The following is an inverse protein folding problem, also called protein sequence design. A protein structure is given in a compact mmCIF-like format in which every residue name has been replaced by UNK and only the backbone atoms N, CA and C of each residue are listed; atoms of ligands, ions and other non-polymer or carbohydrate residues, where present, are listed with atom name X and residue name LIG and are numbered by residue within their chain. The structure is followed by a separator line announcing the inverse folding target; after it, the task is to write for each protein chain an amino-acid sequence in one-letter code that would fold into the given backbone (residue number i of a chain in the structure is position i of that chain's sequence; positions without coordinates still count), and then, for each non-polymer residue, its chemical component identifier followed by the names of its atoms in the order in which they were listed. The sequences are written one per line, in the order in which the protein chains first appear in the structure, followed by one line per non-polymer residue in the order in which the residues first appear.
data_IF_262149152393
#
_entry.id   IF_262149152393
#
_cell.length_a   1.000
_cell.length_b   1.000
_cell.length_c   1.000
_cell.angle_alpha   90.00
_cell.angle_beta   90.00
_cell.angle_gamma   90.00
#
_symmetry.space_group_name_H-M   'P 1'
#
loop_
_entity.id
_entity.type
_entity.pdbx_description
1 polymer ?
#
# COMPACT_ATOMS: atom_id res chain seq x y z
N UNK A 1 13.34 -36.61 -7.60
CA UNK A 1 12.14 -35.93 -7.33
C UNK A 1 12.31 -34.68 -7.12
N UNK A 2 12.46 -33.72 -7.91
CA UNK A 2 12.71 -32.83 -7.51
C UNK A 2 11.89 -31.52 -7.51
N UNK A 3 11.17 -30.96 -6.72
CA UNK A 3 9.77 -30.18 -6.83
C UNK A 3 10.65 -28.75 -6.65
N UNK A 4 9.54 -28.30 -7.55
CA UNK A 4 9.99 -27.08 -8.48
C UNK A 4 9.21 -25.99 -6.74
N UNK A 5 10.29 -24.97 -6.09
CA UNK A 5 9.93 -24.38 -5.36
C UNK A 5 9.32 -23.13 -6.47
N UNK A 6 8.02 -23.33 -6.70
CA UNK A 6 7.28 -21.79 -7.44
C UNK A 6 7.31 -20.84 -5.90
N UNK A 7 7.79 -20.29 -6.07
CA UNK A 7 7.87 -18.97 -4.95
C UNK A 7 6.74 -18.05 -5.51
N UNK A 8 5.41 -18.12 -4.94
CA UNK A 8 4.76 -17.28 -5.08
C UNK A 8 4.78 -15.83 -4.65
N UNK A 9 4.90 -14.84 -5.84
CA UNK A 9 5.16 -13.77 -5.12
C UNK A 9 3.23 -13.87 -3.98
N UNK A 10 3.60 -13.65 -2.89
CA UNK A 10 2.57 -13.71 -2.03
C UNK A 10 1.41 -12.88 -2.10
N UNK A 11 0.12 -12.67 -2.38
CA UNK A 11 -0.92 -11.39 -2.01
C UNK A 11 -1.31 -10.69 -1.29
N UNK A 12 -0.03 -11.01 0.15
CA UNK A 12 0.14 -10.56 1.24
C UNK A 12 0.41 -8.92 0.86
N UNK A 13 1.04 -8.52 0.42
CA UNK A 13 1.22 -7.11 0.24
C UNK A 13 -0.34 -6.44 -0.42
N UNK A 14 -1.17 -7.30 -0.98
CA UNK A 14 -2.78 -6.85 -1.10
C UNK A 14 -4.17 -6.83 -0.29
N UNK A 15 -3.59 -7.87 0.73
CA UNK A 15 -4.59 -8.45 1.61
C UNK A 15 -3.92 -8.76 2.72
N UNK A 16 -4.32 -7.28 3.91
CA UNK A 16 -3.74 -7.17 4.93
C UNK A 16 -4.45 -8.52 6.08
N UNK A 17 -3.71 -9.80 6.35
CA UNK A 17 -4.14 -10.22 7.47
C UNK A 17 -2.87 -10.33 8.57
N UNK A 18 -2.28 -9.43 8.54
CA UNK A 18 -1.28 -8.46 9.61
C UNK A 18 -2.14 -7.34 10.24
N UNK A 19 -2.78 -7.21 11.31
CA UNK A 19 -3.44 -6.36 11.74
C UNK A 19 -2.16 -5.17 12.13
N UNK A 20 -1.74 -5.24 12.21
CA UNK A 20 -0.35 -3.98 12.77
C UNK A 20 -0.08 -3.31 11.55
N UNK A 21 0.26 -1.80 12.14
CA UNK A 21 0.74 -0.70 11.21
C UNK A 21 1.89 -1.34 10.71
N UNK A 22 2.22 -0.62 8.99
CA UNK A 22 3.27 -1.20 8.57
C UNK A 22 4.20 0.39 8.11
N UNK A 23 5.06 0.52 8.45
CA UNK A 23 5.83 2.03 7.03
C UNK A 23 6.07 1.43 5.63
N UNK A 24 5.61 2.12 4.50
CA UNK A 24 5.43 1.41 3.47
C UNK A 24 6.88 2.35 2.76
N UNK A 25 7.70 3.00 3.28
CA UNK A 25 8.74 3.86 3.21
C UNK A 25 8.64 5.09 2.33
N UNK A 26 7.25 5.82 2.71
CA UNK A 26 6.93 7.04 1.78
C UNK A 26 7.91 8.62 2.14
N UNK A 27 8.51 8.32 2.86
CA UNK A 27 9.66 9.14 3.69
C UNK A 27 10.59 8.36 4.52
N UNK A 28 12.24 9.13 4.04
CA UNK A 28 13.15 8.12 5.31
C UNK A 28 13.02 8.75 5.81
N UNK A 29 12.62 9.50 6.51
CA UNK A 29 12.53 10.11 8.03
C UNK A 29 10.85 10.77 8.13
N UNK A 30 9.93 10.16 9.37
CA UNK A 30 8.79 10.72 9.77
C UNK A 30 8.49 12.01 10.54
N UNK A 31 8.35 13.09 10.29
CA UNK A 31 8.54 14.08 11.13
C UNK A 31 6.99 15.17 11.13
N UNK A 32 5.80 15.17 10.46
CA UNK A 32 4.81 15.62 10.21
C UNK A 32 3.99 14.88 10.78
N UNK A 33 4.28 13.63 10.57
CA UNK A 33 3.05 12.34 10.75
C UNK A 33 3.53 11.27 11.56
N UNK A 34 3.64 10.98 12.39
CA UNK A 34 4.45 9.38 13.05
C UNK A 34 3.68 8.55 13.28
N UNK A 35 2.54 8.51 12.74
CA UNK A 35 1.09 7.22 12.57
C UNK A 35 1.20 6.57 13.73
N UNK A 36 1.33 4.83 14.01
CA UNK A 36 1.13 4.48 15.22
C UNK A 36 2.52 5.49 16.26
N UNK A 37 3.67 5.99 16.29
CA UNK A 37 4.00 6.74 16.85
C UNK A 37 3.49 7.54 17.85
N UNK A 38 2.27 8.10 17.42
CA UNK A 38 1.95 9.15 18.08
C UNK A 38 0.96 8.50 19.23
N UNK A 39 0.69 7.48 19.31
CA UNK A 39 -0.04 6.56 20.36
C UNK A 39 1.04 5.87 20.50
N UNK A 40 1.69 4.93 19.92
CA UNK A 40 2.40 4.39 20.95
C UNK A 40 4.09 4.72 21.13
N UNK A 41 4.49 4.75 22.66
CA UNK A 41 5.71 5.72 22.63
C UNK A 41 6.89 5.06 22.98
N UNK A 42 6.74 4.52 21.43
CA UNK A 42 8.63 3.63 21.48
C UNK A 42 8.60 3.70 20.11
N UNK A 43 10.12 3.85 19.69
CA UNK A 43 10.61 5.09 18.30
C UNK A 43 10.33 3.52 17.35
N UNK A 44 9.81 2.19 17.48
CA UNK A 44 9.46 0.95 16.63
C UNK A 44 8.10 1.22 15.66
N UNK A 45 7.38 2.20 16.63
CA UNK A 45 6.22 3.01 15.61
C UNK A 45 5.99 3.65 14.83
N UNK A 46 7.33 4.43 14.65
CA UNK A 46 7.34 5.78 13.86
C UNK A 46 6.66 5.80 12.72
N UNK A 47 6.35 6.43 11.60
CA UNK A 47 6.56 5.79 10.40
C UNK A 47 4.82 5.34 10.33
N UNK A 48 4.36 4.38 11.40
CA UNK A 48 3.78 3.32 10.58
C UNK A 48 2.24 3.53 10.83
N UNK A 49 1.82 3.63 9.26
CA UNK A 49 0.24 3.39 9.31
C UNK A 49 -0.68 2.47 9.37
N UNK A 50 -1.67 2.34 9.23
CA UNK A 50 -2.55 0.85 9.67
C UNK A 50 -2.45 0.67 7.52
N UNK A 51 -2.25 -0.53 7.75
CA UNK A 51 -2.92 -0.78 5.98
C UNK A 51 -4.36 -0.66 5.52
N UNK A 52 -4.83 0.02 4.62
CA UNK A 52 -5.84 0.32 4.02
C UNK A 52 -6.16 -0.69 3.32
N UNK A 53 -7.35 -0.53 3.32
CA UNK A 53 -8.12 -2.03 2.33
C UNK A 53 -8.03 -1.34 0.50
N UNK A 54 -7.95 -2.06 -0.36
CA UNK A 54 -7.71 -1.55 -2.04
C UNK A 54 -9.12 -1.50 -2.27
N UNK A 55 -10.40 -2.43 -1.48
CA UNK A 55 -11.64 -2.07 -1.96
C UNK A 55 -11.82 -0.78 -2.33
N UNK A 56 -12.49 -0.82 -3.36
CA UNK A 56 -13.13 0.17 -4.30
C UNK A 56 -12.08 1.91 -4.20
N UNK A 57 -10.35 1.07 -4.23
CA UNK A 57 -9.50 2.32 -4.00
C UNK A 57 -9.51 2.75 -5.37
N UNK A 58 -10.36 3.21 -6.31
CA UNK A 58 -10.15 4.06 -7.22
C UNK A 58 -11.63 5.55 -6.81
N UNK A 59 -11.98 4.52 -5.68
CA UNK A 59 -13.54 5.74 -5.79
C UNK A 59 -12.81 6.93 -4.43
N UNK A 60 -11.18 6.35 -3.67
CA UNK A 60 -10.73 6.83 -2.36
C UNK A 60 -9.43 8.09 -2.59
N UNK A 61 -9.42 8.44 -4.05
CA UNK A 61 -8.71 9.35 -4.43
C UNK A 61 -8.76 10.63 -3.56
N UNK A 62 -7.66 10.93 -3.11
CA UNK A 62 -6.22 10.90 -3.28
C UNK A 62 -5.76 9.90 -2.13
N UNK A 63 -4.54 9.13 -2.58
CA UNK A 63 -3.95 8.26 -2.25
C UNK A 63 -2.79 8.20 -0.92
N UNK A 64 -2.48 7.06 -0.39
CA UNK A 64 -1.95 7.28 0.46
C UNK A 64 -2.18 8.38 2.48
N UNK A 65 -1.36 7.98 3.37
CA UNK A 65 -2.32 8.36 4.79
C UNK A 65 -2.58 9.84 4.60
N UNK A 66 -1.24 10.81 4.10
CA UNK A 66 -1.09 12.10 3.61
C UNK A 66 -1.27 12.92 2.87
N UNK A 67 -2.30 11.58 1.08
CA UNK A 67 -2.57 12.09 0.68
C UNK A 67 -1.96 12.81 -1.23
N UNK A 68 -0.91 12.79 -0.71
CA UNK A 68 0.42 13.30 -1.76
C UNK A 68 0.54 12.24 -3.25
N UNK A 69 -0.41 11.36 -3.44
CA UNK A 69 -0.36 11.17 -5.05
C UNK A 69 -2.04 11.38 -5.23
N UNK A 70 -2.12 11.24 -6.50
CA UNK A 70 -3.71 11.57 -7.51
C UNK A 70 -3.95 10.46 -8.01
N UNK A 71 -2.70 9.72 -8.07
CA UNK A 71 -3.26 8.55 -9.34
C UNK A 71 -2.83 6.60 -8.95
N UNK A 72 -3.21 6.02 -9.51
CA UNK A 72 -2.88 4.30 -8.46
C UNK A 72 -1.52 3.99 -9.83
N UNK A 73 -0.99 4.67 -10.72
CA UNK A 73 0.19 4.92 -10.87
C UNK A 73 1.22 5.41 -10.35
N UNK A 74 1.06 6.37 -10.12
CA UNK A 74 1.97 6.66 -8.70
C UNK A 74 2.06 6.08 -7.45
N UNK A 75 0.81 5.26 -6.89
CA UNK A 75 1.47 4.44 -5.90
C UNK A 75 2.04 3.39 -6.40
N UNK A 76 1.58 2.66 -7.61
CA UNK A 76 2.30 1.25 -8.19
C UNK A 76 3.90 1.78 -8.21
N UNK A 77 4.13 3.05 -8.81
CA UNK A 77 5.45 3.72 -8.98
C UNK A 77 6.11 4.25 -7.99
N UNK A 78 5.33 4.55 -6.41
CA UNK A 78 6.50 4.23 -5.46
C UNK A 78 6.80 2.69 -4.52
N UNK A 79 5.60 1.73 -5.15
CA UNK A 79 6.13 0.51 -4.49
C UNK A 79 6.88 0.14 -5.76
N UNK A 80 7.05 0.57 -6.76
CA UNK A 80 7.88 -0.11 -8.03
C UNK A 80 9.41 0.32 -7.69
N UNK A 81 10.13 1.53 -7.26
CA UNK A 81 10.88 1.82 -7.09
C UNK A 81 11.47 3.45 -6.26
N UNK A 82 10.18 3.77 -5.73
CA UNK A 82 10.08 5.00 -4.61
C UNK A 82 10.18 4.49 -3.05
N UNK A 83 10.27 3.46 -2.89
CA UNK A 83 10.18 2.98 -1.43
C UNK A 83 11.27 3.81 -1.14
N UNK A 84 11.58 4.17 -0.04
CA UNK A 84 12.78 4.83 0.74
C UNK A 84 13.36 4.23 1.92
N UNK A 85 14.30 3.92 1.97
CA UNK A 85 15.09 3.47 3.64
C UNK A 85 14.39 4.54 4.68
N UNK A 86 13.96 3.65 5.88
CA UNK A 86 13.41 4.30 6.73
C UNK A 86 13.70 3.05 8.13
N UNK A 87 13.98 3.51 8.86
CA UNK A 87 14.44 2.68 10.30
C UNK A 87 13.41 1.88 10.41
N UNK A 88 12.07 2.22 10.44
CA UNK A 88 10.89 0.82 10.90
C UNK A 88 10.26 0.65 9.77
N UNK A 89 11.16 0.28 8.11
CA UNK A 89 10.19 0.35 6.68
C UNK A 89 9.67 -1.41 7.24
N UNK A 90 8.75 -1.85 6.80
CA UNK A 90 8.10 -3.05 6.39
C UNK A 90 9.24 -4.53 5.81
N UNK A 91 9.54 -5.50 6.82
CA UNK A 91 10.31 -6.22 5.97
C UNK A 91 9.75 -6.86 4.74
N UNK A 92 8.86 -6.75 4.70
CA UNK A 92 7.93 -7.02 3.06
C UNK A 92 8.82 -6.32 2.25
N UNK A 93 9.41 -5.00 2.55
CA UNK A 93 9.94 -4.22 1.61
C UNK A 93 11.34 -4.31 1.50
N UNK A 94 11.72 -4.84 2.56
CA UNK A 94 13.39 -5.07 2.40
C UNK A 94 13.75 -6.11 1.79
N UNK A 95 15.30 -5.88 1.11
CA UNK A 95 15.99 -7.17 0.52
C UNK A 95 16.50 -7.96 1.54
N UNK A 96 17.21 -8.52 1.70
CA UNK A 96 18.09 -9.63 1.94
C UNK A 96 19.01 -8.59 2.82
N UNK A 97 19.61 -7.67 2.56
CA UNK A 97 20.67 -6.49 3.07
C UNK A 97 19.95 -5.44 4.14
N UNK A 98 18.96 -5.66 3.70
CA UNK A 98 17.99 -4.83 4.48
C UNK A 98 17.35 -3.39 3.87
N UNK A 99 18.28 -3.47 2.64
CA UNK A 99 17.89 -1.84 1.54
C UNK A 99 16.51 -2.44 1.02
N UNK A 100 15.74 -1.21 0.71
CA UNK A 100 14.38 -1.06 0.10
C UNK A 100 15.21 -1.41 -1.25
N UNK A 101 13.52 -2.92 -1.44
CA UNK A 101 13.11 -3.38 -2.52
C UNK A 101 13.45 -2.53 -3.85
N UNK A 102 13.80 -2.88 -4.61
CA UNK A 102 13.42 -2.44 -6.44
C UNK A 102 12.63 -3.65 -7.19
N UNK A 103 11.78 -3.65 -7.25
CA UNK A 103 10.98 -4.63 -8.18
C UNK A 103 11.31 -4.64 -9.68
N UNK A 104 11.56 -3.45 -10.45
CA UNK A 104 12.40 -3.01 -11.67
C UNK A 104 11.13 -3.69 -12.53
N UNK A 105 9.65 -3.26 -12.48
CA UNK A 105 8.52 -3.58 -13.34
C UNK A 105 8.76 -3.02 -14.39
N UNK A 106 8.30 -3.77 -15.68
CA UNK A 106 7.88 -3.25 -16.43
C UNK A 106 6.85 -2.42 -16.86
N UNK A 107 6.90 -1.32 -17.81
CA UNK A 107 5.48 -0.60 -18.21
C UNK A 107 4.47 -1.52 -18.35
N UNK A 108 4.47 -2.70 -19.04
CA UNK A 108 3.35 -3.42 -19.19
C UNK A 108 3.11 -4.00 -17.62
N UNK A 109 3.68 -4.26 -17.33
CA UNK A 109 3.16 -4.94 -15.67
C UNK A 109 3.23 -3.81 -14.62
N UNK A 110 3.40 -2.86 -14.59
CA UNK A 110 2.82 -1.50 -13.53
C UNK A 110 1.24 -1.83 -14.01
N UNK A 111 1.29 -1.44 -15.66
CA UNK A 111 -0.35 -0.76 -16.55
C UNK A 111 -1.23 -1.99 -16.12
N UNK A 112 -0.78 -3.41 -15.68
CA UNK A 112 -1.16 -4.36 -15.66
C UNK A 112 -1.97 -4.69 -14.50
N UNK A 113 -1.05 -4.33 -12.93
CA UNK A 113 -1.42 -4.11 -12.03
C UNK A 113 -2.37 -3.09 -11.73
N UNK A 114 -2.14 -1.72 -12.24
CA UNK A 114 -2.97 -0.93 -12.08
C UNK A 114 -4.63 -1.10 -12.48
N UNK A 115 -4.65 -1.69 -14.05
CA UNK A 115 -6.08 -2.27 -14.45
C UNK A 115 -6.37 -3.70 -13.57
N UNK A 116 -5.56 -4.18 -13.15
CA UNK A 116 -6.17 -5.35 -11.61
C UNK A 116 -6.66 -4.77 -10.98
N UNK A 117 -6.04 -3.23 -9.86
CA UNK A 117 -6.62 -2.46 -8.82
C UNK A 117 -7.86 -1.99 -9.52
N UNK A 118 -7.96 -1.93 -10.72
CA UNK A 118 -9.36 -1.08 -11.26
C UNK A 118 -10.43 -2.25 -11.20
N UNK A 119 -10.37 -3.35 -10.76
CA UNK A 119 -11.17 -4.45 -10.93
C UNK A 119 -11.49 -4.51 -9.36
N UNK A 120 -11.22 -4.13 -8.56
CA UNK A 120 -11.55 -4.00 -7.21
C UNK A 120 -12.42 -3.13 -6.58
N UNK A 121 -13.10 -2.05 -7.72
CA UNK A 121 -14.02 -1.37 -7.95
C UNK A 121 -15.43 -1.83 -7.50
N UNK A 122 -16.14 -1.83 -6.52
CA UNK A 122 -17.96 -2.36 -6.76
C UNK A 122 -18.28 -0.97 -7.44
N UNK A 123 -18.90 -0.62 -8.84
CA UNK A 123 -19.85 -0.05 -9.47
C UNK A 123 -21.24 0.01 -9.02
N UNK A 124 -21.75 -0.68 -7.76
CA UNK A 124 -23.19 -0.69 -7.40
C UNK A 124 -23.04 0.32 -6.59
N UNK A 125 -22.17 0.86 -5.51
CA UNK A 125 -21.95 1.59 -4.81
C UNK A 125 -22.25 2.82 -4.34
N UNK A 126 -22.32 3.76 -5.56
CA UNK A 126 -22.60 5.16 -6.21
C UNK A 126 -23.67 5.33 -6.48
N UNK A 127 -24.65 4.30 -7.51
CA UNK A 127 -25.93 4.40 -7.88
C UNK A 127 -26.98 3.42 -6.76
N UNK A 128 -26.73 2.76 -6.17
CA UNK A 128 -27.77 2.22 -5.50
C UNK A 128 -28.41 3.14 -4.23
N UNK A 129 -30.11 2.96 -4.39
CA UNK A 129 -30.66 3.59 -3.53
C UNK A 129 -30.37 3.57 -1.52
N UNK A 130 -30.41 2.09 -1.79
CA UNK A 130 -29.77 1.89 0.10
C UNK A 130 -28.43 2.43 0.44
N UNK A 131 -28.05 3.03 -0.11
CA UNK A 131 -26.67 3.65 0.22
C UNK A 131 -26.80 5.20 -0.46
N UNK A 132 -28.20 5.80 -0.38
CA UNK A 132 -27.82 7.55 -0.64
C UNK A 132 -28.30 8.21 0.79
N UNK A 133 -27.89 9.23 0.56
CA UNK A 133 -28.26 10.16 1.82
C UNK A 133 -30.00 10.45 1.91
N UNK A 134 -30.58 10.00 3.09
CA UNK A 134 -32.10 9.76 3.21
C UNK A 134 -32.41 10.78 3.79
N UNK A 135 -32.17 11.68 3.74
CA UNK A 135 -32.47 12.97 3.91
C UNK A 135 -32.70 14.08 3.21
N UNK A 136 -32.61 13.92 1.88
CA UNK A 136 -32.81 14.17 0.62
C UNK A 136 -34.05 14.40 0.17
#
# INVERSE_FOLDING_TARGET
MTELVLDVITTEAFISVNPRSQNNGLDAFSSTDLGSGNVFVNPIFVGRSKTSTLRNIELTVPYMHDRRFATQEEVVEHYNSGVQAHPTLSPALTDANGNPIQLNLTETQKSALVAFLKKLTDNSISSEVKWNNPFR
#
